data_IF_641092240143
#
_entry.id   IF_641092240143
#
_cell.length_a   1.000
_cell.length_b   1.000
_cell.length_c   1.000
_cell.angle_alpha   90.00
_cell.angle_beta   90.00
_cell.angle_gamma   90.00
#
_symmetry.space_group_name_H-M   'P 1'
#
loop_
_entity.id
_entity.type
_entity.pdbx_description
1 polymer ?
#
# COMPACT_ATOMS: atom_id res chain seq x y z
N UNK A 1 -3.83 67.86 25.85
CA UNK A 1 -3.40 66.58 26.54
C UNK A 1 -2.14 66.20 25.66
N UNK A 2 -1.05 66.84 25.99
CA UNK A 2 0.44 65.95 25.13
C UNK A 2 0.18 64.68 25.25
N UNK A 3 0.57 64.03 24.23
CA UNK A 3 0.57 62.50 24.06
C UNK A 3 2.24 62.49 24.51
N UNK A 4 2.71 61.99 25.52
CA UNK A 4 3.66 61.62 26.06
C UNK A 4 4.66 60.36 24.92
N UNK A 5 5.60 61.06 24.84
CA UNK A 5 6.25 60.29 23.39
C UNK A 5 6.99 58.80 24.00
N UNK A 6 6.94 58.43 25.49
CA UNK A 6 7.06 57.46 25.85
C UNK A 6 6.28 56.69 25.77
N UNK A 7 5.07 56.67 25.86
CA UNK A 7 3.78 56.05 25.59
C UNK A 7 3.28 55.48 24.03
N UNK A 8 4.07 56.80 23.25
CA UNK A 8 4.13 56.27 21.88
C UNK A 8 5.08 55.22 21.16
N UNK A 9 6.77 55.16 22.07
CA UNK A 9 7.95 54.70 22.11
C UNK A 9 7.33 53.02 22.23
N UNK A 10 6.32 53.04 23.83
CA UNK A 10 6.28 51.92 24.35
C UNK A 10 5.18 51.11 22.81
N UNK A 11 4.11 51.55 22.86
CA UNK A 11 3.11 51.29 21.73
C UNK A 11 3.95 50.93 20.34
N UNK A 12 4.69 51.30 19.92
CA UNK A 12 5.72 50.54 18.62
C UNK A 12 6.50 49.33 19.50
N UNK A 13 7.08 49.46 19.98
CA UNK A 13 7.73 48.90 20.36
C UNK A 13 7.05 46.88 20.87
N UNK A 14 5.77 47.54 21.41
CA UNK A 14 4.85 45.90 21.52
C UNK A 14 4.13 45.63 20.53
N UNK A 15 4.31 46.75 19.45
CA UNK A 15 3.41 46.18 18.05
C UNK A 15 4.81 45.26 17.15
N UNK A 16 5.78 45.56 17.52
CA UNK A 16 6.64 45.15 16.64
C UNK A 16 7.59 43.76 17.43
N UNK A 17 7.13 43.50 18.50
CA UNK A 17 7.44 41.95 19.38
C UNK A 17 6.27 41.44 19.23
N UNK A 18 5.08 41.79 19.11
CA UNK A 18 3.73 41.01 19.28
C UNK A 18 3.38 40.70 17.58
N UNK A 19 4.10 41.64 16.18
CA UNK A 19 4.05 41.04 14.98
C UNK A 19 5.26 40.10 14.88
N UNK A 20 6.64 39.78 15.82
CA UNK A 20 7.08 39.24 15.46
C UNK A 20 7.50 37.82 16.34
N UNK A 21 6.23 37.73 17.06
CA UNK A 21 5.96 36.72 17.98
C UNK A 21 4.34 35.52 17.02
N UNK A 22 3.82 36.61 16.52
CA UNK A 22 2.65 36.34 15.92
C UNK A 22 3.61 35.36 14.12
N UNK A 23 4.45 35.97 13.62
CA UNK A 23 5.29 35.58 12.81
C UNK A 23 6.05 34.31 13.16
N UNK A 24 6.74 34.22 13.94
CA UNK A 24 7.01 33.02 14.34
C UNK A 24 6.54 31.93 14.96
N UNK A 25 5.31 32.08 15.74
CA UNK A 25 4.60 31.14 16.11
C UNK A 25 3.81 30.69 15.21
N UNK A 26 3.06 31.35 14.08
CA UNK A 26 1.53 31.23 13.58
C UNK A 26 2.01 31.03 12.79
N UNK A 27 3.17 31.46 11.31
CA UNK A 27 3.72 30.77 10.09
C UNK A 27 4.16 28.99 10.37
N UNK A 28 4.59 28.72 10.94
CA UNK A 28 5.08 27.51 10.81
C UNK A 28 4.24 26.46 11.35
N UNK A 29 3.14 26.74 11.87
CA UNK A 29 1.58 26.34 12.41
C UNK A 29 1.10 25.77 11.08
N UNK A 30 0.74 27.08 10.29
CA UNK A 30 0.01 27.31 9.33
C UNK A 30 0.91 26.44 8.00
N UNK A 31 2.06 26.44 8.02
CA UNK A 31 2.41 25.74 7.30
C UNK A 31 2.53 24.50 7.20
N UNK A 32 2.85 23.95 8.54
CA UNK A 32 2.42 22.58 9.08
C UNK A 32 1.44 22.14 8.98
N UNK A 33 0.40 22.62 9.00
CA UNK A 33 -1.07 22.20 8.96
C UNK A 33 -1.25 22.09 7.13
N UNK A 34 -0.61 23.24 6.16
CA UNK A 34 -0.81 22.68 5.07
C UNK A 34 -0.24 21.93 4.40
N UNK A 35 0.71 21.21 4.83
CA UNK A 35 1.38 19.79 4.47
C UNK A 35 0.77 18.62 5.06
N UNK A 36 0.02 18.81 6.24
CA UNK A 36 -0.39 17.73 6.62
C UNK A 36 -1.76 17.72 6.22
N UNK A 37 -2.12 18.63 5.79
CA UNK A 37 -3.56 18.49 4.61
C UNK A 37 -3.17 17.88 3.27
N UNK A 38 -2.36 18.52 2.59
CA UNK A 38 -1.33 17.88 1.73
C UNK A 38 -0.99 16.32 1.43
N UNK A 39 -0.49 16.60 2.87
CA UNK A 39 -0.06 14.17 2.69
C UNK A 39 -1.74 13.97 3.31
N UNK A 40 -2.46 13.65 4.19
CA UNK A 40 -3.70 13.54 4.02
C UNK A 40 -4.17 13.05 2.60
N UNK A 41 -4.51 14.14 1.81
CA UNK A 41 -5.23 13.73 -0.12
C UNK A 41 -4.31 13.08 -0.22
N UNK A 42 -3.31 13.14 -0.38
CA UNK A 42 -2.11 12.69 -1.25
C UNK A 42 -2.22 10.98 -0.90
N UNK A 43 -2.46 10.85 0.65
CA UNK A 43 -2.96 9.21 0.76
C UNK A 43 -4.23 8.67 0.52
N UNK A 44 -5.13 9.94 0.46
CA UNK A 44 -6.59 9.06 0.18
C UNK A 44 -6.66 9.28 -1.10
N UNK A 45 -6.20 9.29 -2.37
CA UNK A 45 -5.36 9.63 -3.66
C UNK A 45 -4.89 8.19 -4.16
N UNK A 46 -4.36 7.93 -3.07
CA UNK A 46 -3.32 6.90 -2.87
C UNK A 46 -4.42 5.53 -2.99
N UNK A 47 -5.39 5.79 -1.98
CA UNK A 47 -5.96 4.37 -1.45
C UNK A 47 -7.30 4.33 -2.79
N UNK A 48 -7.83 5.48 -3.50
CA UNK A 48 -8.67 5.51 -4.54
C UNK A 48 -8.19 4.96 -5.35
N UNK A 49 -6.87 4.98 -5.68
CA UNK A 49 -5.78 4.41 -6.83
C UNK A 49 -6.41 3.03 -6.89
N UNK A 50 -5.81 2.54 -5.07
CA UNK A 50 -5.63 1.21 -4.93
C UNK A 50 -7.23 0.56 -5.36
N UNK A 51 -7.67 1.21 -4.76
CA UNK A 51 -9.53 0.53 -4.98
C UNK A 51 -9.99 0.12 -6.10
N UNK A 52 -9.31 1.31 -6.89
CA UNK A 52 -10.16 1.30 -8.31
C UNK A 52 -9.04 0.22 -9.35
N UNK A 53 -7.76 -0.07 -8.70
CA UNK A 53 -6.95 -1.20 -9.57
C UNK A 53 -7.60 -2.47 -9.26
N UNK A 54 -7.25 -2.36 -8.00
CA UNK A 54 -7.60 -3.90 -7.46
C UNK A 54 -9.56 -4.35 -7.46
N UNK A 55 -10.18 -2.96 -7.68
CA UNK A 55 -11.55 -3.03 -8.80
C UNK A 55 -11.54 -4.04 -9.84
N UNK A 56 -11.05 -3.25 -10.62
CA UNK A 56 -10.80 -3.76 -12.10
C UNK A 56 -10.64 -5.20 -12.02
N UNK A 57 -9.14 -5.69 -11.27
CA UNK A 57 -8.63 -6.91 -11.00
C UNK A 57 -9.54 -8.38 -10.09
N UNK A 58 -10.19 -7.10 -9.51
CA UNK A 58 -11.51 -8.43 -8.57
C UNK A 58 -12.57 -8.69 -9.80
N UNK A 59 -12.69 -8.05 -10.82
CA UNK A 59 -13.85 -8.21 -11.68
C UNK A 59 -13.88 -9.71 -12.46
N UNK A 60 -14.85 -10.37 -12.07
CA UNK A 60 -15.05 -11.61 -13.38
C UNK A 60 -14.97 -12.19 -14.38
N UNK A 61 -14.58 -11.97 -15.10
CA UNK A 61 -15.03 -11.43 -16.58
C UNK A 61 -16.18 -12.52 -17.84
N UNK A 62 -17.24 -12.10 -17.89
CA UNK A 62 -18.29 -12.74 -18.63
C UNK A 62 -17.54 -13.82 -19.17
N UNK A 63 -18.51 -15.18 -19.45
CA UNK A 63 -18.30 -15.97 -19.82
C UNK A 63 -18.72 -16.24 -21.46
N UNK A 64 -19.32 -15.05 -21.86
CA UNK A 64 -19.90 -15.14 -23.35
C UNK A 64 -19.43 -13.87 -24.14
N UNK A 65 -18.57 -13.31 -23.23
CA UNK A 65 -17.52 -11.67 -23.83
C UNK A 65 -16.50 -12.61 -25.20
N UNK A 66 -16.87 -12.10 -26.05
CA UNK A 66 -15.95 -12.22 -27.59
C UNK A 66 -14.39 -12.37 -27.34
N UNK A 67 -13.96 -13.39 -27.94
CA UNK A 67 -12.05 -13.90 -27.81
C UNK A 67 -11.87 -12.79 -27.71
N UNK A 68 -11.79 -11.30 -28.72
CA UNK A 68 -11.20 -10.27 -29.03
C UNK A 68 -11.49 -8.79 -27.92
N UNK A 69 -12.64 -8.87 -27.04
CA UNK A 69 -12.87 -7.98 -25.91
C UNK A 69 -11.93 -8.90 -24.52
N UNK A 70 -12.26 -10.45 -24.54
CA UNK A 70 -11.48 -10.52 -23.50
C UNK A 70 -10.24 -10.59 -23.52
N UNK A 71 -9.54 -10.74 -24.47
CA UNK A 71 -7.81 -10.46 -24.61
C UNK A 71 -7.29 -8.90 -24.24
N UNK A 72 -8.24 -7.73 -24.88
CA UNK A 72 -8.04 -6.66 -24.26
C UNK A 72 -8.41 -6.68 -22.84
N UNK A 73 -9.13 -7.08 -22.15
CA UNK A 73 -9.24 -7.02 -21.15
C UNK A 73 -8.31 -7.77 -20.47
N UNK A 74 -7.61 -8.67 -20.30
CA UNK A 74 -6.78 -8.87 -19.95
C UNK A 74 -5.19 -8.49 -20.04
N UNK A 75 -5.61 -7.68 -21.18
CA UNK A 75 -3.82 -6.70 -21.35
C UNK A 75 -4.25 -5.47 -20.15
N UNK A 76 -5.50 -5.07 -20.06
CA UNK A 76 -5.99 -4.15 -19.07
C UNK A 76 -5.85 -4.64 -17.73
N UNK A 77 -6.07 -5.99 -17.27
CA UNK A 77 -6.00 -6.08 -16.12
C UNK A 77 -4.46 -6.09 -15.71
N UNK A 78 -3.60 -6.76 -16.85
CA UNK A 78 -1.96 -7.07 -16.47
C UNK A 78 -1.81 -4.93 -16.53
N UNK A 79 -2.00 -4.20 -17.11
CA UNK A 79 -1.32 -3.02 -16.35
C UNK A 79 -2.07 -2.61 -15.46
N UNK A 80 -3.10 -3.03 -14.93
CA UNK A 80 -3.66 -2.68 -13.54
C UNK A 80 -3.02 -3.17 -12.45
N UNK A 81 -2.57 -4.18 -12.87
CA UNK A 81 -1.75 -5.29 -11.87
C UNK A 81 -0.03 -4.57 -11.32
N UNK A 82 -0.14 -4.26 -12.70
CA UNK A 82 1.50 -3.11 -12.08
C UNK A 82 1.28 -2.00 -11.51
N UNK A 83 -0.01 -1.36 -12.13
CA UNK A 83 -0.32 -0.11 -11.33
C UNK A 83 -0.53 -0.49 -9.84
N UNK A 84 -1.18 -1.58 -9.68
CA UNK A 84 -1.15 -1.82 -8.13
C UNK A 84 -0.42 -2.11 -7.30
N UNK A 85 1.21 -2.84 -8.09
CA UNK A 85 2.07 -2.87 -7.51
C UNK A 85 2.74 -1.64 -6.83
N UNK A 86 3.03 -0.89 -8.13
CA UNK A 86 3.52 0.49 -8.20
C UNK A 86 2.97 1.45 -6.93
N UNK A 87 1.73 1.74 -6.63
CA UNK A 87 0.88 2.31 -5.71
C UNK A 87 1.29 1.69 -4.77
N UNK A 88 1.05 0.19 -4.39
CA UNK A 88 1.67 -0.07 -2.98
C UNK A 88 2.45 -0.01 -2.75
N UNK A 89 3.73 -0.19 -3.62
CA UNK A 89 5.40 0.13 -2.91
C UNK A 89 5.28 1.65 -2.48
N UNK A 90 5.08 2.56 -3.53
CA UNK A 90 5.07 4.55 -3.06
C UNK A 90 4.16 4.49 -1.73
N UNK A 91 3.49 3.59 -1.02
CA UNK A 91 2.36 3.92 -0.19
C UNK A 91 3.36 3.50 1.11
N UNK A 92 4.28 2.43 0.65
CA UNK A 92 4.99 1.97 1.49
C UNK A 92 5.91 2.47 2.09
N UNK A 93 7.07 3.12 0.76
CA UNK A 93 8.30 3.82 0.65
C UNK A 93 7.35 5.57 1.83
N UNK A 94 6.63 5.49 1.09
CA UNK A 94 6.08 7.50 1.80
C UNK A 94 5.41 6.88 3.34
N UNK A 95 5.33 5.78 3.60
CA UNK A 95 4.32 5.53 4.69
C UNK A 95 4.66 6.25 6.46
N UNK A 96 5.97 6.35 6.82
CA UNK A 96 6.39 7.49 7.24
C UNK A 96 6.17 8.78 7.56
N UNK A 97 5.99 9.23 6.39
CA UNK A 97 5.46 10.47 5.84
C UNK A 97 3.86 10.77 6.22
N UNK A 98 3.46 9.97 6.03
CA UNK A 98 1.58 10.00 5.81
C UNK A 98 1.57 9.62 7.18
N UNK A 99 2.31 8.61 8.12
CA UNK A 99 2.57 8.56 9.58
C UNK A 99 2.28 9.64 10.53
N UNK A 100 3.14 10.30 10.21
CA UNK A 100 3.48 11.96 11.31
C UNK A 100 2.38 12.27 11.39
N UNK A 101 1.05 12.24 10.40
CA UNK A 101 0.30 13.29 10.17
C UNK A 101 -0.65 12.99 11.13
N UNK A 102 -0.95 11.59 11.62
CA UNK A 102 -2.20 10.85 12.52
C UNK A 102 -1.22 10.99 13.49
N UNK A 103 -2.12 10.99 14.87
CA UNK A 103 -2.16 10.10 16.01
C UNK A 103 -2.54 9.15 16.72
N UNK A 104 -2.42 8.72 18.09
CA UNK A 104 -2.78 7.28 18.16
C UNK A 104 -2.95 6.24 17.68
N UNK A 105 -4.37 5.74 17.71
CA UNK A 105 -4.74 4.35 17.01
C UNK A 105 -4.83 4.62 15.52
N UNK A 106 -5.63 5.88 15.12
CA UNK A 106 -4.96 5.81 13.68
C UNK A 106 -3.64 5.75 12.80
N UNK A 107 -2.79 6.08 13.66
CA UNK A 107 -1.17 5.82 13.76
C UNK A 107 -0.62 4.30 13.22
N UNK A 108 -1.20 3.63 14.18
CA UNK A 108 -0.96 2.27 14.59
C UNK A 108 -1.79 1.70 13.26
N UNK A 109 -2.73 2.27 12.58
CA UNK A 109 -3.94 1.25 12.00
C UNK A 109 -2.85 1.61 10.38
N UNK A 110 -2.47 2.48 10.44
CA UNK A 110 -2.00 3.30 8.70
C UNK A 110 -0.61 2.47 8.82
N UNK A 111 -0.05 2.21 9.76
CA UNK A 111 1.66 1.24 9.74
C UNK A 111 1.46 0.06 9.14
N UNK A 112 -0.49 -1.02 10.29
CA UNK A 112 -0.95 -2.36 10.28
C UNK A 112 -1.11 -2.60 8.72
N UNK A 113 -1.85 -1.27 7.82
CA UNK A 113 -2.49 -1.20 6.76
C UNK A 113 -1.08 -1.34 5.81
N UNK A 114 -0.57 -0.90 6.18
CA UNK A 114 0.65 -0.44 4.75
C UNK A 114 1.65 -1.49 4.70
N UNK A 115 2.00 -2.21 5.89
CA UNK A 115 2.42 -3.70 5.73
C UNK A 115 1.62 -4.77 5.42
N UNK A 116 0.58 -4.88 5.82
CA UNK A 116 -0.38 -5.82 5.52
C UNK A 116 -0.74 -5.69 3.93
N UNK A 117 -0.89 -4.59 3.20
CA UNK A 117 -1.14 -4.62 1.67
C UNK A 117 0.44 -5.13 1.51
N UNK A 118 1.30 -4.31 1.91
CA UNK A 118 2.62 -4.78 1.09
C UNK A 118 3.22 -6.18 0.86
N UNK A 119 2.81 -6.89 2.35
CA UNK A 119 3.12 -8.03 2.78
C UNK A 119 2.33 -9.55 1.58
N UNK A 120 0.60 -8.72 1.26
CA UNK A 120 -0.03 -9.42 0.53
C UNK A 120 0.33 -9.08 -1.21
N UNK A 121 1.16 -8.32 -1.67
CA UNK A 121 1.63 -8.03 -2.87
C UNK A 121 2.97 -8.99 -2.93
N UNK A 122 3.66 -9.21 -1.72
CA UNK A 122 4.66 -10.55 -1.78
C UNK A 122 4.42 -12.20 -1.32
N UNK A 123 3.46 -12.29 -0.96
CA UNK A 123 2.25 -13.68 -0.52
C UNK A 123 2.28 -14.57 -2.15
N UNK A 124 2.29 -15.59 -2.17
CA UNK A 124 2.09 -16.85 -3.29
C UNK A 124 0.67 -16.34 -4.03
N UNK A 125 -0.27 -16.01 -2.95
CA UNK A 125 -2.01 -15.75 -3.16
C UNK A 125 -2.01 -15.74 -4.75
N UNK A 126 -3.33 -15.87 -4.90
CA UNK A 126 -3.48 -15.48 -6.96
C UNK A 126 -4.09 -13.42 -7.04
N UNK A 127 -3.75 -13.47 -7.80
CA UNK A 127 -4.01 -12.25 -8.63
C UNK A 127 -5.54 -11.50 -7.93
N UNK A 128 -6.23 -12.44 -8.50
CA UNK A 128 -7.91 -12.24 -8.34
C UNK A 128 -7.72 -11.91 -6.48
N UNK A 129 -7.43 -12.85 -5.81
CA UNK A 129 -7.77 -13.09 -4.27
C UNK A 129 -6.94 -11.94 -3.45
N UNK A 130 -5.66 -11.33 -4.15
CA UNK A 130 -4.90 -10.25 -3.48
C UNK A 130 -5.67 -9.12 -3.45
N UNK A 131 -6.46 -8.54 -5.18
CA UNK A 131 -7.11 -7.65 -5.85
C UNK A 131 -8.24 -7.68 -4.48
N UNK A 132 -9.45 -8.62 -4.43
CA UNK A 132 -10.74 -8.74 -3.51
C UNK A 132 -9.78 -8.47 -1.88
N UNK A 133 -8.80 -8.72 -1.31
CA UNK A 133 -8.35 -8.67 -0.14
C UNK A 133 -8.04 -7.20 0.35
N UNK A 134 -7.81 -6.96 -0.98
CA UNK A 134 -7.27 -4.94 -1.41
C UNK A 134 -8.47 -4.13 -1.04
N UNK A 135 -9.31 -4.33 -2.01
CA UNK A 135 -10.56 -3.75 -2.10
C UNK A 135 -11.71 -3.80 -1.16
N UNK A 136 -11.01 -5.03 -0.24
CA UNK A 136 -12.30 -4.93 1.07
C UNK A 136 -11.55 -4.67 2.10
N UNK A 137 -10.24 -4.34 2.53
CA UNK A 137 -9.53 -3.98 3.32
C UNK A 137 -9.70 -2.07 3.04
N UNK A 138 -9.48 -1.78 2.18
CA UNK A 138 -9.64 -0.54 1.86
C UNK A 138 -10.41 0.48 1.88
N UNK A 139 -11.79 0.17 1.74
CA UNK A 139 -12.86 0.91 2.37
C UNK A 139 -13.32 0.85 3.76
N UNK A 140 -12.85 0.11 4.32
CA UNK A 140 -13.10 0.40 6.22
C UNK A 140 -11.80 1.31 6.67
N UNK A 141 -10.46 1.10 5.89
CA UNK A 141 -9.52 2.09 6.34
C UNK A 141 -9.53 3.32 5.94
N UNK A 142 -10.37 3.28 4.80
CA UNK A 142 -10.14 4.59 4.10
C UNK A 142 -11.64 5.34 4.83
N UNK A 143 -12.19 5.01 5.34
CA UNK A 143 -13.59 5.35 6.32
C UNK A 143 -13.02 5.87 7.66
N UNK A 144 -12.51 5.36 8.43
CA UNK A 144 -11.48 5.23 9.37
C UNK A 144 -10.54 6.79 9.50
N UNK A 145 -9.38 6.96 8.10
CA UNK A 145 -8.68 7.77 8.04
C UNK A 145 -9.21 9.08 7.57
N UNK A 146 -10.65 9.61 7.20
CA UNK A 146 -11.51 10.30 6.58
C UNK A 146 -11.59 11.43 7.76
N UNK A 147 -10.91 12.12 7.69
CA UNK A 147 -11.13 13.44 8.50
C UNK A 147 -12.26 13.97 8.52
N UNK A 148 -12.85 14.34 7.17
CA UNK A 148 -14.05 15.02 6.98
C UNK A 148 -15.32 13.99 7.91
N UNK A 149 -15.51 13.03 7.98
CA UNK A 149 -16.04 11.95 8.75
C UNK A 149 -15.34 11.44 10.48
N UNK A 150 -14.69 12.23 10.61
CA UNK A 150 -14.43 12.41 12.10
C UNK A 150 -15.45 12.92 12.74
N UNK A 151 -16.55 13.98 11.91
CA UNK A 151 -17.24 14.45 13.07
C UNK A 151 -18.03 13.35 14.38
N UNK A 152 -18.11 14.21 15.96
CA UNK A 152 -17.93 13.20 16.58
C UNK A 152 -19.58 12.21 16.30
N UNK A 153 -20.42 12.36 15.92
CA UNK A 153 -21.70 11.14 15.36
C UNK A 153 -21.50 10.24 14.47
N UNK A 154 -20.26 10.04 14.12
CA UNK A 154 -19.70 9.11 13.13
C UNK A 154 -18.53 8.27 13.96
N UNK A 155 -17.59 8.78 14.90
CA UNK A 155 -16.71 7.83 15.66
C UNK A 155 -17.60 6.62 16.19
N UNK A 156 -19.27 6.04 16.52
CA UNK A 156 -19.39 5.00 16.34
C UNK A 156 -19.25 3.95 15.21
N UNK A 157 -19.56 5.00 14.06
CA UNK A 157 -19.21 3.94 12.92
C UNK A 157 -17.67 4.09 12.76
N UNK A 158 -16.83 4.58 13.20
CA UNK A 158 -15.23 4.74 12.87
C UNK A 158 -15.12 3.49 13.70
N UNK A 159 -15.47 3.36 15.10
CA UNK A 159 -14.84 2.29 15.89
C UNK A 159 -15.54 0.58 14.71
N UNK A 160 -16.64 0.53 14.24
CA UNK A 160 -16.84 -0.29 13.77
C UNK A 160 -16.06 -0.80 12.89
N UNK A 161 -15.75 0.02 11.62
CA UNK A 161 -14.72 0.21 11.04
C UNK A 161 -13.65 -0.02 10.82
N UNK A 162 -13.34 0.11 12.16
CA UNK A 162 -11.60 -0.07 12.98
C UNK A 162 -12.16 -1.92 13.09
N UNK A 163 -12.92 -2.39 13.29
CA UNK A 163 -12.88 -3.45 14.52
C UNK A 163 -13.22 -4.66 13.04
N UNK A 164 -13.60 -4.23 11.86
CA UNK A 164 -13.95 -4.91 10.33
C UNK A 164 -12.14 -5.12 9.90
N UNK A 165 -11.80 -3.39 9.74
CA UNK A 165 -10.30 -4.13 9.43
C UNK A 165 -9.40 -4.45 9.91
N UNK A 166 -9.21 -4.33 11.72
CA UNK A 166 -8.68 -5.40 12.33
C UNK A 166 -8.94 -6.52 11.78
N UNK A 167 -10.53 -7.28 11.67
CA UNK A 167 -10.44 -8.15 11.88
C UNK A 167 -10.01 -8.99 10.12
N UNK A 168 -10.39 -8.25 9.06
CA UNK A 168 -9.88 -8.73 8.00
C UNK A 168 -8.45 -8.73 8.06
N UNK A 169 -7.09 -7.89 8.53
CA UNK A 169 -5.99 -8.17 8.91
C UNK A 169 -5.43 -9.24 9.71
N UNK A 170 -6.26 -9.35 10.87
CA UNK A 170 -6.21 -10.79 11.78
C UNK A 170 -6.41 -12.03 10.34
N UNK A 171 -7.66 -11.99 9.88
CA UNK A 171 -7.69 -13.41 9.23
C UNK A 171 -7.28 -13.66 8.35
N UNK A 172 -6.28 -12.28 7.73
CA UNK A 172 -5.55 -12.74 6.49
C UNK A 172 -3.95 -13.52 6.98
N UNK A 173 -3.88 -13.18 8.09
CA UNK A 173 -2.71 -13.47 8.77
C UNK A 173 -2.46 -15.09 9.27
N UNK A 174 -4.02 -15.41 9.63
CA UNK A 174 -4.75 -17.02 10.13
C UNK A 174 -4.14 -17.26 9.00
N UNK A 175 -5.15 -17.09 7.61
CA UNK A 175 -5.15 -17.72 6.54
C UNK A 175 -3.84 -18.15 5.95
N UNK A 176 -2.77 -17.19 6.53
CA UNK A 176 -1.71 -17.63 5.85
C UNK A 176 -0.49 -18.80 6.49
N UNK A 177 -0.87 -19.19 7.74
CA UNK A 177 -0.91 -20.55 8.31
C UNK A 177 -1.45 -21.74 7.91
N UNK A 178 -2.49 -21.53 7.77
CA UNK A 178 -2.94 -23.04 7.40
C UNK A 178 -3.54 -23.06 5.94
N UNK A 179 -2.55 -23.11 4.78
CA UNK A 179 -2.40 -23.61 3.87
C UNK A 179 -1.35 -25.14 3.87
N UNK A 180 -2.27 -25.90 4.57
CA UNK A 180 -1.82 -26.79 5.05
C UNK A 180 0.04 -27.34 3.89
N UNK A 181 1.30 -27.17 4.23
CA UNK A 181 2.49 -27.76 3.30
C UNK A 181 1.68 -28.89 2.80
N UNK A 182 1.79 -28.81 1.47
CA UNK A 182 1.34 -30.31 0.46
C UNK A 182 2.65 -30.80 1.01
N UNK A 183 2.57 -32.35 1.58
CA UNK A 183 3.79 -32.81 2.15
C UNK A 183 4.73 -33.28 1.63
N UNK A 184 5.64 -32.00 1.49
CA UNK A 184 6.35 -31.74 -0.34
C UNK A 184 6.34 -32.97 -0.57
N UNK A 185 5.53 -33.39 -1.30
CA UNK A 185 5.23 -34.89 -1.70
C UNK A 185 6.81 -34.79 -2.99
N UNK A 186 7.90 -35.93 -2.26
CA UNK A 186 8.89 -35.18 -2.80
C UNK A 186 8.69 -35.67 -4.41
N UNK A 187 8.46 -34.54 -5.31
CA UNK A 187 8.64 -34.48 -6.09
C UNK A 187 10.29 -35.34 -6.79
N UNK A 188 9.58 -36.30 -7.52
CA UNK A 188 10.57 -37.18 -7.75
C UNK A 188 11.11 -36.74 -8.56
N UNK A 189 12.04 -35.84 -9.06
CA UNK A 189 13.09 -35.40 -9.77
C UNK A 189 13.41 -36.70 -10.22
N UNK A 190 12.98 -36.88 -11.61
CA UNK A 190 13.02 -38.34 -12.31
C UNK A 190 14.11 -38.24 -12.68
N UNK A 191 14.55 -39.21 -11.47
CA UNK A 191 16.16 -39.72 -11.50
C UNK A 191 16.64 -40.05 -13.06
N UNK A 192 17.26 -39.70 -13.40
CA UNK A 192 17.71 -39.42 -15.09
C UNK A 192 17.89 -41.02 -15.01
N UNK A 193 17.11 -41.69 -16.03
CA UNK A 193 17.39 -43.01 -16.49
C UNK A 193 18.58 -43.04 -16.64
N UNK A 194 19.60 -44.42 -15.72
CA UNK A 194 21.12 -45.27 -15.88
C UNK A 194 21.40 -44.91 -17.52
N UNK A 195 20.49 -44.95 -18.16
CA UNK A 195 20.64 -44.83 -19.76
C UNK A 195 20.97 -43.75 -20.66
N UNK A 196 20.17 -42.38 -19.89
CA UNK A 196 20.10 -41.27 -20.16
C UNK A 196 21.87 -41.06 -20.23
N UNK A 197 22.64 -40.94 -19.00
CA UNK A 197 23.42 -40.63 -17.95
C UNK A 197 24.63 -41.53 -19.45
N UNK A 198 24.49 -42.79 -19.35
CA UNK A 198 25.32 -43.51 -20.00
C UNK A 198 25.35 -42.97 -22.03
N UNK A 199 24.15 -42.64 -22.00
CA UNK A 199 24.19 -42.20 -23.63
C UNK A 199 25.26 -40.47 -23.26
N UNK A 200 25.26 -39.41 -22.29
CA UNK A 200 25.96 -38.73 -22.15
C UNK A 200 27.43 -39.03 -22.11
N UNK A 201 27.70 -39.66 -21.56
CA UNK A 201 29.11 -40.22 -21.39
C UNK A 201 30.09 -40.89 -22.34
N UNK A 202 29.23 -41.32 -23.27
CA UNK A 202 29.69 -42.05 -24.36
C UNK A 202 29.55 -40.83 -25.58
N UNK A 203 28.71 -39.83 -25.78
CA UNK A 203 29.36 -38.74 -26.68
C UNK A 203 30.11 -37.70 -26.41
N UNK A 204 30.62 -37.49 -24.94
CA UNK A 204 31.89 -36.90 -24.39
C UNK A 204 33.23 -37.74 -24.87
N UNK A 205 33.09 -39.34 -24.94
CA UNK A 205 34.27 -39.66 -25.36
C UNK A 205 34.81 -39.53 -27.03
N UNK A 206 33.86 -39.58 -28.47
CA UNK A 206 33.77 -39.10 -29.20
C UNK A 206 34.15 -38.27 -29.80
N UNK A 207 34.45 -36.86 -29.04
CA UNK A 207 34.58 -35.33 -29.20
C UNK A 207 35.82 -35.13 -28.57
N UNK A 208 36.76 -36.05 -27.99
CA UNK A 208 38.24 -35.85 -27.79
C UNK A 208 39.30 -36.67 -28.52
N UNK A 209 38.69 -37.56 -29.07
CA UNK A 209 39.88 -38.13 -30.35
C UNK A 209 39.57 -37.71 -31.93
N UNK A 210 38.60 -36.64 -31.96
CA UNK A 210 39.12 -35.53 -33.36
C UNK A 210 39.88 -34.67 -33.30
N UNK A 211 40.37 -34.00 -32.19
CA UNK A 211 41.49 -33.25 -32.14
C UNK A 211 42.80 -33.41 -32.12
N UNK A 212 43.15 -34.39 -32.55
CA UNK A 212 45.00 -35.04 -32.89
C UNK A 212 45.35 -35.37 -33.92
N UNK A 213 44.53 -35.39 -34.72
CA UNK A 213 45.01 -35.00 -36.34
C UNK A 213 44.78 -33.85 -37.36
#
# INVERSE_FOLDING_TARGET
MPIDATTFAASVATSVVAATVVEQVVKPRVEANKERRAARRELMSRMVGLSLSAGVLAEELPKDMSREVRDRVRAEQVRQEERLRLIVQQLFDDSGRFVAVYGGPLRQLLVEYAMCVHGLMLSSRTRLRKAQIIKELNVPVATALDPERQRLWYVLGNVRALREASRIITSTHSDQRDEPEEPVERRRIPRPSREAVRRQEGSASLDASRRET
#
